data_IF_789744852549
#
_entry.id   IF_789744852549
#
_cell.length_a   1.000
_cell.length_b   1.000
_cell.length_c   1.000
_cell.angle_alpha   90.00
_cell.angle_beta   90.00
_cell.angle_gamma   90.00
#
_symmetry.space_group_name_H-M   'P 1'
#
loop_
_entity.id
_entity.type
_entity.pdbx_description
1 polymer ?
#
# COMPACT_ATOMS: atom_id res chain seq x y z
N UNK A 1 14.76 14.55 -8.87
CA UNK A 1 13.22 14.92 -8.33
C UNK A 1 12.00 15.44 -8.90
N UNK A 2 12.63 16.00 -10.20
CA UNK A 2 12.01 16.98 -11.02
C UNK A 2 11.50 16.64 -12.09
N UNK A 3 12.05 14.92 -12.25
CA UNK A 3 11.80 14.27 -13.81
C UNK A 3 10.61 13.67 -13.24
N UNK A 4 10.69 13.08 -12.34
CA UNK A 4 9.21 12.30 -12.02
C UNK A 4 7.46 13.16 -11.96
N UNK A 5 8.08 14.46 -11.33
CA UNK A 5 6.89 15.35 -11.49
C UNK A 5 6.27 16.11 -12.70
N UNK A 6 7.56 15.93 -13.90
CA UNK A 6 7.45 16.26 -15.40
C UNK A 6 6.69 15.16 -15.65
N UNK A 7 6.73 13.71 -15.96
CA UNK A 7 5.89 12.52 -16.44
C UNK A 7 4.31 12.44 -16.35
N UNK A 8 3.50 13.28 -17.11
CA UNK A 8 2.28 13.61 -17.19
C UNK A 8 1.28 11.71 -17.86
N UNK A 9 0.77 10.95 -17.10
CA UNK A 9 0.38 10.13 -17.65
C UNK A 9 0.52 8.59 -16.99
N UNK A 10 -0.64 8.26 -16.27
CA UNK A 10 -0.71 6.66 -15.65
C UNK A 10 0.15 5.52 -16.78
N UNK A 11 0.36 5.38 -17.43
CA UNK A 11 0.94 4.59 -18.40
C UNK A 11 2.75 4.78 -18.72
N UNK A 12 2.99 5.84 -19.06
CA UNK A 12 4.30 6.23 -18.55
C UNK A 12 4.95 6.13 -17.38
N UNK A 13 4.30 6.62 -16.21
CA UNK A 13 4.51 5.91 -14.72
C UNK A 13 4.55 4.67 -14.08
N UNK A 14 4.21 4.11 -14.89
CA UNK A 14 3.98 2.41 -14.76
C UNK A 14 4.61 2.12 -15.60
N UNK A 15 5.72 2.77 -16.65
CA UNK A 15 6.60 1.93 -17.46
C UNK A 15 7.83 2.47 -16.23
N UNK A 16 7.76 3.49 -16.25
CA UNK A 16 9.23 4.18 -15.00
C UNK A 16 8.91 3.21 -13.99
N UNK A 17 8.22 3.21 -13.25
CA UNK A 17 8.31 2.04 -11.94
C UNK A 17 8.44 0.88 -12.05
N UNK A 18 8.52 0.05 -13.69
CA UNK A 18 8.80 -1.16 -14.11
C UNK A 18 10.24 -1.23 -14.24
N UNK A 19 10.62 -0.01 -15.07
CA UNK A 19 12.37 0.08 -15.00
C UNK A 19 12.96 0.69 -13.90
N UNK A 20 12.22 0.85 -12.97
CA UNK A 20 13.29 1.25 -11.94
C UNK A 20 13.21 0.55 -10.58
N UNK A 21 12.11 -0.16 -10.49
CA UNK A 21 11.89 -1.12 -9.25
C UNK A 21 11.88 -2.69 -9.69
N UNK A 22 12.30 -3.62 -9.09
CA UNK A 22 11.84 -4.75 -9.47
C UNK A 22 10.75 -5.36 -9.36
N UNK A 23 10.10 -6.26 -9.80
CA UNK A 23 8.70 -6.89 -9.13
C UNK A 23 8.13 -6.61 -7.44
N UNK A 24 9.15 -7.33 -7.15
CA UNK A 24 9.26 -7.74 -5.17
C UNK A 24 9.13 -6.32 -5.02
N UNK A 25 9.72 -5.17 -4.93
CA UNK A 25 9.74 -3.62 -4.91
C UNK A 25 8.76 -2.80 -4.89
N UNK A 26 7.92 -3.35 -5.82
CA UNK A 26 6.55 -2.50 -6.42
C UNK A 26 5.60 -3.59 -5.17
N UNK A 27 5.81 -4.30 -5.21
CA UNK A 27 4.43 -4.87 -4.43
C UNK A 27 5.12 -4.65 -2.81
N UNK A 28 6.14 -4.39 -2.53
CA UNK A 28 6.51 -4.19 -1.33
C UNK A 28 6.06 -2.46 -0.67
N UNK A 29 6.35 -1.35 -2.06
CA UNK A 29 6.22 -0.21 -2.11
C UNK A 29 4.61 -0.07 -1.98
N UNK A 30 3.59 -0.85 -2.61
CA UNK A 30 2.47 -1.24 -2.78
C UNK A 30 2.01 -1.46 -0.93
N UNK A 31 2.28 -2.68 -0.37
CA UNK A 31 1.78 -3.10 1.06
C UNK A 31 2.02 -1.24 1.97
N UNK A 32 3.37 -0.58 1.43
CA UNK A 32 3.82 -0.12 2.52
C UNK A 32 3.01 1.53 2.67
N UNK A 33 2.10 1.84 1.18
CA UNK A 33 1.60 2.55 1.10
C UNK A 33 0.30 2.29 2.00
N UNK A 34 -0.08 0.94 1.62
CA UNK A 34 -1.35 0.26 2.35
C UNK A 34 -1.46 0.36 3.50
N UNK A 35 -0.19 -0.22 4.10
CA UNK A 35 0.16 0.04 5.65
C UNK A 35 -0.09 1.30 6.33
N UNK A 36 0.45 2.55 5.81
CA UNK A 36 -0.05 3.90 5.88
C UNK A 36 -1.55 3.76 5.98
N UNK A 37 -2.08 3.62 5.19
CA UNK A 37 -3.70 4.05 4.99
C UNK A 37 -4.15 3.56 6.54
N UNK A 38 -3.81 2.27 7.04
CA UNK A 38 -4.39 1.49 8.07
C UNK A 38 -3.95 1.88 9.01
N UNK A 39 -2.69 2.43 9.53
CA UNK A 39 -2.51 3.02 10.83
C UNK A 39 -3.29 3.96 10.90
N UNK A 40 -3.31 4.86 9.74
CA UNK A 40 -4.33 6.46 9.71
C UNK A 40 -5.58 6.12 10.16
N UNK A 41 -6.43 5.00 10.17
CA UNK A 41 -7.40 3.84 10.05
C UNK A 41 -7.16 3.61 11.87
N UNK A 42 -6.60 3.78 12.35
CA UNK A 42 -6.15 2.97 13.65
C UNK A 42 -6.40 1.47 13.94
N UNK A 43 -5.86 1.65 13.14
CA UNK A 43 -5.81 -0.20 12.88
C UNK A 43 -4.47 -0.88 13.68
N UNK A 44 -4.49 -2.28 14.20
CA UNK A 44 -3.53 -2.44 15.41
C UNK A 44 -2.26 -3.07 14.69
N UNK A 45 -1.13 -3.14 14.97
CA UNK A 45 0.04 -3.70 14.08
C UNK A 45 0.48 -5.18 13.47
N UNK A 46 -0.33 -6.00 14.85
CA UNK A 46 -0.32 -7.14 14.38
C UNK A 46 -1.69 -7.48 13.39
N UNK A 47 -2.26 -6.96 13.25
CA UNK A 47 -3.47 -7.12 12.28
C UNK A 47 -3.14 -6.69 11.05
N UNK A 48 -2.07 -5.26 10.94
CA UNK A 48 -2.17 -5.30 9.83
C UNK A 48 -0.68 -6.36 9.08
N UNK A 49 -0.38 -6.42 10.27
CA UNK A 49 1.25 -7.34 9.54
C UNK A 49 0.68 -8.51 9.22
N UNK A 50 -0.66 -9.44 9.85
CA UNK A 50 -1.11 -10.57 9.54
C UNK A 50 -1.96 -10.80 7.88
N UNK A 51 -2.40 -9.32 7.79
CA UNK A 51 -3.07 -9.01 6.79
C UNK A 51 -2.38 -8.61 5.23
N UNK A 52 -1.00 -7.56 5.66
CA UNK A 52 -0.34 -7.24 4.71
C UNK A 52 1.24 -8.70 4.48
N UNK A 53 1.15 -9.37 5.16
CA UNK A 53 2.62 -9.89 5.49
C UNK A 53 3.27 -9.20 5.37
N UNK A 54 3.62 -8.14 6.10
CA UNK A 54 4.71 -7.61 6.39
C UNK A 54 5.14 -7.99 8.09
N UNK A 55 7.03 -7.26 8.24
CA UNK A 55 7.26 -7.90 9.62
C UNK A 55 6.27 -6.81 10.59
N UNK A 56 5.91 -7.06 11.76
CA UNK A 56 5.47 -6.12 13.09
C UNK A 56 6.30 -5.02 13.22
N UNK A 57 7.85 -5.43 12.91
CA UNK A 57 8.73 -4.33 13.32
C UNK A 57 8.27 -3.37 11.83
N UNK A 58 8.28 -3.83 10.67
CA UNK A 58 8.00 -2.89 9.72
C UNK A 58 7.17 -1.78 9.47
N UNK A 59 5.58 -2.76 10.37
CA UNK A 59 4.43 -1.57 10.73
C UNK A 59 4.60 -1.07 11.84
N UNK A 60 5.33 -0.91 12.81
CA UNK A 60 5.74 -0.34 13.86
C UNK A 60 6.88 1.41 13.56
N UNK A 61 7.90 0.79 12.18
CA UNK A 61 9.09 1.24 12.04
C UNK A 61 7.88 2.60 10.78
N UNK A 62 6.67 1.91 9.86
CA UNK A 62 5.92 3.03 8.96
C UNK A 62 5.51 3.68 10.14
N UNK A 63 4.66 3.61 11.52
CA UNK A 63 3.92 4.19 12.22
C UNK A 63 4.65 5.43 12.72
N UNK A 64 5.76 5.29 12.93
CA UNK A 64 6.79 6.33 13.60
C UNK A 64 7.12 7.03 12.37
N UNK A 65 7.54 6.55 11.32
CA UNK A 65 7.83 7.56 9.85
C UNK A 65 6.63 8.70 10.03
N UNK A 66 5.10 8.13 10.14
CA UNK A 66 4.31 8.56 9.71
C UNK A 66 4.04 9.92 11.09
N UNK A 67 4.19 9.79 12.33
CA UNK A 67 4.53 10.66 13.67
C UNK A 67 5.50 11.68 13.01
N UNK A 68 6.32 11.19 12.80
CA UNK A 68 7.77 12.60 12.62
C UNK A 68 7.35 13.66 11.22
N UNK A 69 7.13 12.40 10.51
CA UNK A 69 6.88 13.77 8.97
C UNK A 69 5.18 13.83 8.81
N UNK A 70 4.84 14.70 9.05
CA UNK A 70 3.46 15.24 8.98
C UNK A 70 3.13 15.64 7.27
N UNK A 71 3.81 15.85 6.89
CA UNK A 71 3.91 16.09 5.27
C UNK A 71 3.42 14.72 4.93
N UNK A 72 4.03 13.69 5.25
CA UNK A 72 4.04 12.40 4.46
C UNK A 72 2.70 11.76 4.81
N UNK A 73 2.56 12.18 6.14
CA UNK A 73 0.94 11.79 6.82
C UNK A 73 -0.14 12.55 6.09
N UNK A 74 -0.24 13.79 5.44
CA UNK A 74 -1.04 14.63 4.98
C UNK A 74 -1.36 14.18 3.74
N UNK A 75 -0.24 14.09 3.26
CA UNK A 75 -0.08 13.33 1.64
C UNK A 75 -0.83 12.08 1.50
N UNK A 76 -0.63 11.26 2.41
CA UNK A 76 -1.71 10.01 2.53
C UNK A 76 -2.76 10.54 2.96
N UNK A 77 -2.87 10.88 3.68
CA UNK A 77 -4.70 11.58 4.22
C UNK A 77 -5.39 12.35 3.21
N UNK A 78 -4.86 12.95 2.57
CA UNK A 78 -5.29 13.26 1.04
C UNK A 78 -5.87 11.97 0.00
N UNK A 79 -4.98 11.14 0.16
CA UNK A 79 -5.46 10.17 -0.77
C UNK A 79 -6.38 9.34 -0.29
N UNK A 80 -6.38 9.02 0.79
CA UNK A 80 -7.37 8.40 1.23
C UNK A 80 -9.12 9.12 0.87
N UNK A 81 -9.65 7.72 0.10
CA UNK A 81 -11.05 8.39 -0.17
C UNK A 81 -12.06 8.56 1.32
N UNK A 82 -12.84 9.54 1.02
CA UNK A 82 -13.30 10.00 1.99
C UNK A 82 -14.61 9.39 3.37
N UNK A 83 -14.66 7.78 2.37
CA UNK A 83 -15.94 7.01 2.11
C UNK A 83 -15.40 5.78 3.17
N UNK A 84 -14.30 5.68 3.28
CA UNK A 84 -14.04 4.64 3.77
C UNK A 84 -14.39 3.95 5.41
N UNK A 85 -15.37 3.21 6.03
CA UNK A 85 -15.52 3.39 7.70
C UNK A 85 -14.64 2.33 7.51
N UNK A 86 -13.98 2.49 8.17
CA UNK A 86 -12.84 1.41 8.85
C UNK A 86 -12.74 1.32 10.25
N UNK A 87 -13.92 0.49 11.24
CA UNK A 87 -13.41 0.18 12.14
C UNK A 87 -12.46 -0.97 12.50
N UNK A 88 -11.86 -0.68 13.42
CA UNK A 88 -10.73 -1.41 14.62
C UNK A 88 -11.79 -3.15 14.60
N UNK A 89 -11.91 -4.09 13.71
CA UNK A 89 -11.99 -5.21 14.38
C UNK A 89 -11.67 -5.93 15.44
N UNK A 90 -11.84 -6.07 16.46
CA UNK A 90 -11.46 -7.11 17.45
C UNK A 90 -12.11 -8.45 17.02
N UNK A 91 -11.11 -9.20 16.27
CA UNK A 91 -11.38 -10.40 15.79
C UNK A 91 -11.13 -10.86 14.54
N UNK A 92 -11.01 -12.27 13.74
CA UNK A 92 -10.04 -12.55 12.56
C UNK A 92 -11.31 -12.61 11.70
N UNK A 93 -12.38 -11.75 11.55
CA UNK A 93 -13.65 -12.06 10.62
C UNK A 93 -14.77 -10.62 10.21
N UNK A 94 -13.49 -9.87 9.66
CA UNK A 94 -13.86 -9.28 7.71
C UNK A 94 -12.56 -9.05 7.41
N UNK A 95 -12.68 -9.68 6.28
CA UNK A 95 -11.60 -9.06 4.82
C UNK A 95 -11.92 -7.44 4.98
N UNK A 96 -11.52 -7.10 5.00
CA UNK A 96 -11.47 -5.35 4.92
C UNK A 96 -12.05 -4.88 3.27
N UNK A 97 -12.95 -4.18 2.24
CA UNK A 97 -13.30 -3.94 1.51
C UNK A 97 -11.92 -3.47 0.68
N UNK A 98 -11.16 -2.85 1.70
CA UNK A 98 -9.44 -2.53 0.91
C UNK A 98 -8.77 -4.29 0.71
N UNK A 99 -8.61 -5.35 1.39
CA UNK A 99 -8.52 -6.45 0.65
C UNK A 99 -9.06 -6.42 -0.28
N UNK A 100 -10.28 -6.97 -0.72
CA UNK A 100 -10.71 -7.16 -1.64
C UNK A 100 -10.52 -6.42 -3.05
N UNK A 101 -9.87 -4.72 -2.47
CA UNK A 101 -9.37 -4.10 -3.48
C UNK A 101 -7.96 -4.64 -4.06
N UNK A 102 -7.20 -5.06 -2.37
CA UNK A 102 -5.94 -5.52 -2.48
C UNK A 102 -5.93 -6.63 -3.60
N UNK A 103 -6.52 -7.77 -3.53
CA UNK A 103 -6.76 -9.13 -4.21
C UNK A 103 -6.88 -8.67 -5.78
N UNK A 104 -7.88 -7.57 -5.94
CA UNK A 104 -7.58 -6.78 -7.49
C UNK A 104 -6.77 -6.61 -8.08
N UNK A 105 -6.11 -5.68 -6.99
CA UNK A 105 -4.58 -5.01 -7.67
C UNK A 105 -3.54 -6.13 -7.55
N UNK A 106 -3.15 -7.14 -6.91
CA UNK A 106 -2.73 -8.27 -6.52
C UNK A 106 -2.58 -9.10 -7.43
N UNK A 107 -4.14 -9.84 -7.89
CA UNK A 107 -4.00 -10.68 -8.72
C UNK A 107 -4.15 -9.90 -10.32
N UNK A 108 -4.08 -8.66 -10.46
CA UNK A 108 -3.58 -8.36 -11.91
C UNK A 108 -2.48 -8.10 -12.15
N UNK A 109 -1.60 -8.41 -11.02
CA UNK A 109 0.01 -8.65 -10.96
C UNK A 109 0.35 -10.08 -10.95
N UNK A 110 -0.68 -11.00 -9.94
CA UNK A 110 0.05 -12.40 -10.07
C UNK A 110 -0.70 -13.17 -11.60
N UNK A 111 -1.94 -12.78 -12.30
CA UNK A 111 -1.81 -13.08 -13.75
C UNK A 111 -0.75 -12.66 -14.69
N UNK A 112 -0.37 -11.54 -14.26
CA UNK A 112 0.71 -10.68 -15.21
C UNK A 112 2.15 -11.47 -15.28
N UNK A 113 2.52 -11.58 -13.77
CA UNK A 113 3.76 -12.47 -13.66
C UNK A 113 3.89 -14.14 -14.24
N UNK A 114 2.87 -14.96 -14.29
CA UNK A 114 2.76 -16.01 -15.28
C UNK A 114 2.97 -15.86 -16.35
N UNK A 115 2.23 -15.19 -17.34
CA UNK A 115 2.54 -14.85 -18.76
C UNK A 115 3.63 -14.12 -19.24
N UNK A 116 4.61 -13.61 -17.98
CA UNK A 116 6.14 -13.81 -18.40
C UNK A 116 7.30 -14.44 -18.37
N UNK A 117 6.69 -15.21 -18.04
CA UNK A 117 7.28 -16.73 -17.37
C UNK A 117 6.36 -18.04 -17.81
N UNK A 118 5.71 -18.05 -18.97
CA UNK A 118 4.87 -19.29 -19.92
C UNK A 118 5.26 -18.98 -20.84
#
# INVERSE_FOLDING_TARGET
MDVIGKTQGRSTLSMVFRGFLTPTEQVMLSKRVMAGFLILSDWDAYAISSVLKLSVSTVYKLKHYLELSKDYRKFLEKLLPKKIPFQPQKGPSAIPPLVKLLENIFEGYRHRSRLLYS
#
